data_IF_440074450698
#
_entry.id   IF_440074450698
#
_cell.length_a   1.000
_cell.length_b   1.000
_cell.length_c   1.000
_cell.angle_alpha   90.00
_cell.angle_beta   90.00
_cell.angle_gamma   90.00
#
_symmetry.space_group_name_H-M   'P 1'
#
loop_
_entity.id
_entity.type
_entity.pdbx_description
1 polymer ?
#
# COMPACT_ATOMS: atom_id res chain seq x y z
N UNK A 1 -3.85 -27.69 -26.35
CA UNK A 1 -2.72 -26.83 -25.30
C UNK A 1 -3.16 -27.55 -24.14
N UNK A 2 -1.74 -27.74 -23.21
CA UNK A 2 -1.76 -28.78 -21.93
C UNK A 2 -1.54 -27.96 -21.21
N UNK A 3 -2.79 -28.14 -20.36
CA UNK A 3 -3.15 -27.14 -19.07
C UNK A 3 -1.64 -27.36 -17.57
N UNK A 4 -1.01 -26.18 -17.97
CA UNK A 4 0.02 -26.25 -16.67
C UNK A 4 -0.87 -26.23 -14.99
N UNK A 5 0.06 -27.42 -14.57
CA UNK A 5 -0.30 -27.45 -13.03
C UNK A 5 -0.57 -26.32 -12.22
N UNK A 6 -1.83 -25.91 -11.32
CA UNK A 6 -1.05 -25.32 -10.13
C UNK A 6 -0.38 -26.16 -9.57
N UNK A 7 -0.31 -26.03 -8.11
CA UNK A 7 0.60 -26.09 -7.20
C UNK A 7 0.00 -25.64 -5.64
N UNK A 8 0.41 -26.04 -4.47
CA UNK A 8 0.25 -25.62 -3.18
C UNK A 8 1.81 -25.62 -3.16
N UNK A 9 2.02 -24.47 -2.18
CA UNK A 9 3.32 -24.23 -1.35
C UNK A 9 3.23 -23.54 -0.05
N UNK A 10 3.89 -24.86 0.57
CA UNK A 10 3.22 -24.94 1.79
C UNK A 10 3.62 -23.35 3.12
N UNK A 11 3.13 -23.45 4.12
CA UNK A 11 2.91 -22.52 5.15
C UNK A 11 4.25 -21.36 4.73
N UNK A 12 4.48 -20.21 4.47
CA UNK A 12 5.88 -19.39 4.29
C UNK A 12 5.23 -18.27 5.61
N UNK A 13 5.78 -18.65 6.64
CA UNK A 13 6.45 -17.52 7.90
C UNK A 13 6.06 -16.18 7.55
N UNK A 14 5.46 -15.23 7.89
CA UNK A 14 5.52 -13.73 7.69
C UNK A 14 6.25 -12.88 8.34
N UNK A 15 7.51 -12.15 8.70
CA UNK A 15 8.79 -11.91 9.46
C UNK A 15 8.63 -10.24 9.16
N UNK A 16 8.04 -9.44 10.35
CA UNK A 16 8.41 -7.71 9.78
C UNK A 16 10.02 -7.30 9.75
N UNK A 17 10.22 -6.19 8.94
CA UNK A 17 11.57 -6.17 8.68
C UNK A 17 12.05 -4.66 9.50
N UNK A 18 11.96 -3.80 8.78
CA UNK A 18 11.94 -2.39 9.18
C UNK A 18 10.80 -1.15 9.01
N UNK A 19 10.00 -0.24 9.66
CA UNK A 19 9.19 1.00 8.66
C UNK A 19 9.44 1.53 7.41
N UNK A 20 8.32 1.52 6.89
CA UNK A 20 7.99 2.29 5.57
C UNK A 20 8.12 3.95 5.90
N UNK A 21 8.32 3.92 6.67
CA UNK A 21 8.34 5.91 7.33
C UNK A 21 9.99 5.92 7.49
N UNK A 22 10.25 4.71 7.72
CA UNK A 22 11.99 5.20 8.01
C UNK A 22 12.65 4.56 6.98
N UNK A 23 12.43 4.49 5.92
CA UNK A 23 13.11 4.28 4.44
C UNK A 23 12.51 5.19 3.46
N UNK A 24 11.86 5.96 4.14
CA UNK A 24 11.37 7.47 2.61
C UNK A 24 12.63 8.10 2.05
N UNK A 25 12.29 8.39 0.69
CA UNK A 25 13.19 8.65 -0.34
C UNK A 25 13.46 9.97 0.36
N UNK A 26 14.32 10.73 -0.89
CA UNK A 26 14.46 12.48 -0.51
C UNK A 26 13.42 13.05 -1.25
N UNK A 27 13.01 14.17 0.11
CA UNK A 27 11.91 14.78 0.14
C UNK A 27 11.66 16.05 -0.84
N UNK A 28 10.97 16.24 -1.49
CA UNK A 28 10.70 17.86 -2.17
C UNK A 28 9.65 18.47 -1.39
N UNK A 29 10.11 19.91 -1.00
CA UNK A 29 9.63 20.65 -0.46
C UNK A 29 8.68 21.69 -1.42
N UNK A 30 7.01 22.17 -0.91
CA UNK A 30 6.58 23.36 -1.62
C UNK A 30 5.29 24.07 -0.14
N UNK A 31 5.08 24.69 -0.56
CA UNK A 31 4.01 26.08 0.44
C UNK A 31 3.05 24.87 0.59
N UNK A 32 2.48 24.74 -0.63
CA UNK A 32 1.24 23.92 -0.91
C UNK A 32 1.19 22.21 -0.78
N UNK A 33 0.42 21.59 -0.81
CA UNK A 33 0.60 19.86 -1.49
C UNK A 33 0.67 20.08 -2.88
N UNK A 34 1.77 19.20 -3.50
CA UNK A 34 2.05 18.83 -5.01
C UNK A 34 1.45 17.39 -5.12
N UNK A 35 0.33 17.63 -6.32
CA UNK A 35 0.08 16.30 -6.86
C UNK A 35 1.18 15.06 -7.43
N UNK A 36 0.95 14.04 -7.62
CA UNK A 36 1.80 12.74 -7.81
C UNK A 36 2.46 12.85 -9.23
N UNK A 37 1.56 13.62 -10.45
CA UNK A 37 2.05 13.87 -11.52
C UNK A 37 2.87 15.16 -12.20
N UNK A 38 2.71 16.36 -11.27
CA UNK A 38 3.63 17.39 -10.89
C UNK A 38 5.12 16.84 -10.34
N UNK A 39 5.61 15.81 -9.42
CA UNK A 39 6.05 15.42 -8.48
C UNK A 39 7.00 14.29 -9.66
N UNK A 40 6.39 13.91 -10.80
CA UNK A 40 6.88 12.67 -11.85
C UNK A 40 6.52 11.46 -11.64
N UNK A 41 5.66 11.36 -10.46
CA UNK A 41 5.09 9.86 -10.25
C UNK A 41 4.19 9.68 -10.66
N UNK A 42 3.62 8.45 -11.16
CA UNK A 42 3.04 7.99 -11.72
C UNK A 42 2.17 6.82 -11.49
N UNK A 43 2.75 5.92 -10.41
CA UNK A 43 2.10 5.13 -9.66
C UNK A 43 2.87 4.86 -8.29
N UNK A 44 2.41 3.79 -7.23
CA UNK A 44 2.48 3.40 -5.99
C UNK A 44 1.68 4.62 -5.18
N UNK A 45 2.63 5.09 -4.22
CA UNK A 45 2.56 5.80 -2.77
C UNK A 45 2.96 6.66 -3.00
N UNK A 46 2.43 7.89 -1.97
CA UNK A 46 2.88 9.54 -2.16
C UNK A 46 2.42 9.57 -0.34
N UNK A 47 3.98 10.26 0.59
CA UNK A 47 3.49 10.76 2.01
C UNK A 47 3.38 12.27 1.87
N UNK A 48 2.84 12.96 2.18
CA UNK A 48 2.78 14.41 2.16
C UNK A 48 3.10 14.53 4.09
N UNK A 49 3.77 15.23 4.47
CA UNK A 49 4.32 15.24 5.60
C UNK A 49 4.41 17.08 5.83
N UNK A 50 3.60 17.42 7.33
CA UNK A 50 3.27 18.81 7.70
C UNK A 50 3.93 18.83 9.39
N UNK A 51 5.08 19.60 9.32
CA UNK A 51 4.81 19.98 10.81
C UNK A 51 4.23 21.08 11.49
N UNK A 52 3.09 20.57 12.35
CA UNK A 52 2.43 21.59 13.33
C UNK A 52 3.43 22.86 13.86
N UNK A 53 3.10 23.93 13.46
CA UNK A 53 3.70 25.20 14.02
C UNK A 53 2.35 26.11 15.02
N UNK A 54 1.34 25.67 15.10
CA UNK A 54 0.49 26.75 16.09
C UNK A 54 -0.54 25.14 16.23
N UNK A 55 -1.33 25.22 17.32
CA UNK A 55 -2.27 24.38 17.50
C UNK A 55 -3.83 25.24 16.69
N UNK A 56 -4.44 23.69 16.25
CA UNK A 56 -5.23 23.83 15.13
C UNK A 56 -6.11 22.51 15.47
N UNK A 57 -7.83 22.19 15.30
CA UNK A 57 -8.35 21.63 15.26
C UNK A 57 -9.33 21.76 14.63
N UNK A 58 -10.48 20.09 14.40
CA UNK A 58 -10.91 20.59 13.45
C UNK A 58 -11.17 19.29 12.10
N UNK A 59 -11.80 18.93 11.76
CA UNK A 59 -12.25 17.52 10.07
C UNK A 59 -11.00 18.39 9.30
N UNK A 60 -10.47 17.03 9.19
CA UNK A 60 -9.23 17.34 8.14
C UNK A 60 -9.84 16.83 6.77
N UNK A 61 -9.50 17.63 5.68
CA UNK A 61 -9.76 17.58 4.59
C UNK A 61 -8.07 17.64 3.42
N UNK A 62 -7.91 17.23 2.64
CA UNK A 62 -7.41 16.60 1.76
C UNK A 62 -7.18 16.87 0.25
N UNK A 63 -7.48 18.03 -0.48
CA UNK A 63 -7.70 18.53 -1.09
C UNK A 63 -8.92 19.39 -1.77
N UNK A 64 -9.58 18.88 -2.58
CA UNK A 64 -11.17 19.00 -3.31
C UNK A 64 -11.40 17.51 -3.61
N UNK A 65 -11.27 16.26 -3.08
CA UNK A 65 -11.55 15.28 -3.42
C UNK A 65 -10.30 14.13 -3.07
N UNK A 66 -10.48 13.57 -2.29
CA UNK A 66 -9.42 11.47 -2.08
C UNK A 66 -9.30 11.47 -3.40
N UNK A 67 -8.15 10.79 -3.76
CA UNK A 67 -7.77 10.27 -4.40
C UNK A 67 -6.65 9.52 -4.67
N UNK A 68 -7.16 7.95 -3.77
CA UNK A 68 -7.75 7.26 -3.69
C UNK A 68 -7.92 7.70 -2.11
N UNK A 69 -7.53 6.35 -1.16
CA UNK A 69 -7.35 6.10 0.32
C UNK A 69 -6.47 6.81 0.64
N UNK A 70 -6.32 7.52 1.62
CA UNK A 70 -5.71 8.32 2.30
C UNK A 70 -5.70 7.76 3.62
N UNK A 71 -4.25 7.54 4.11
CA UNK A 71 -4.22 6.77 5.53
C UNK A 71 -4.02 7.99 6.21
N UNK A 72 -4.02 8.53 7.37
CA UNK A 72 -3.77 9.98 7.97
C UNK A 72 -3.21 9.00 9.62
N UNK A 73 -1.86 9.90 9.70
CA UNK A 73 -0.99 9.59 10.69
C UNK A 73 -0.56 11.07 11.57
N UNK A 74 -0.91 11.06 13.06
CA UNK A 74 -0.02 12.01 13.56
C UNK A 74 0.60 11.30 14.69
N UNK A 75 1.94 11.78 14.86
CA UNK A 75 2.97 11.39 15.38
C UNK A 75 3.52 10.11 14.96
N UNK A 76 3.23 9.30 14.47
CA UNK A 76 3.40 8.28 13.55
C UNK A 76 2.16 6.89 14.02
N UNK A 77 1.61 7.65 14.79
CA UNK A 77 0.19 6.90 15.06
C UNK A 77 -0.93 6.90 14.17
N UNK A 78 -1.82 5.89 13.25
CA UNK A 78 -2.68 6.04 12.67
C UNK A 78 -3.97 6.63 13.24
N UNK A 79 -4.56 7.81 12.70
CA UNK A 79 -5.22 8.25 13.27
C UNK A 79 -7.00 8.40 12.94
N UNK A 80 -6.57 8.01 11.98
CA UNK A 80 -8.37 7.95 10.32
C UNK A 80 -7.65 7.41 9.13
N UNK A 81 -8.76 7.73 8.09
CA UNK A 81 -9.09 6.89 6.82
C UNK A 81 -9.51 7.79 6.10
N UNK A 82 -9.59 8.68 4.73
CA UNK A 82 -10.21 9.10 4.03
C UNK A 82 -10.17 8.39 2.79
N UNK A 83 -11.46 8.23 2.10
CA UNK A 83 -12.22 7.50 0.69
C UNK A 83 -13.19 8.40 0.60
N UNK A 84 -13.51 8.54 -0.65
CA UNK A 84 -15.33 8.68 -1.05
C UNK A 84 -16.26 8.41 0.02
N UNK A 85 -16.39 6.55 0.58
CA UNK A 85 -17.06 6.32 1.70
C UNK A 85 -17.06 6.67 3.01
N UNK A 86 -15.65 6.74 3.42
CA UNK A 86 -15.46 7.03 4.91
C UNK A 86 -15.65 8.68 5.50
N UNK A 87 -16.22 8.62 6.99
CA UNK A 87 -16.28 10.03 7.55
C UNK A 87 -14.88 10.84 7.61
N UNK A 88 -14.54 12.05 7.04
CA UNK A 88 -13.41 12.37 7.64
C UNK A 88 -12.68 12.66 8.87
N UNK A 89 -11.95 12.74 9.46
CA UNK A 89 -11.63 12.29 10.74
C UNK A 89 -11.27 13.59 11.47
N UNK A 90 -11.45 13.76 12.72
CA UNK A 90 -11.53 15.01 13.58
C UNK A 90 -10.53 15.19 14.14
N UNK A 91 -9.27 16.08 14.15
CA UNK A 91 -7.87 16.21 14.44
C UNK A 91 -8.04 17.14 15.47
N UNK A 92 -7.09 17.35 16.36
CA UNK A 92 -6.83 18.39 17.56
C UNK A 92 -5.22 18.17 17.42
N UNK A 93 -4.47 18.87 16.58
CA UNK A 93 -2.64 19.17 16.60
C UNK A 93 -2.37 20.18 17.17
N UNK A 94 -1.41 20.15 17.50
CA UNK A 94 -0.37 20.85 18.72
C UNK A 94 1.09 21.11 18.08
N UNK A 95 1.24 22.36 18.53
CA UNK A 95 2.38 22.78 18.14
C UNK A 95 3.54 21.56 18.27
N UNK A 96 4.28 20.70 17.29
CA UNK A 96 5.63 20.07 17.19
C UNK A 96 5.18 18.78 16.76
N UNK A 97 4.03 18.72 17.03
CA UNK A 97 3.23 17.59 16.13
C UNK A 97 3.34 17.10 14.79
N UNK A 98 3.95 15.93 14.15
CA UNK A 98 3.83 15.88 12.39
C UNK A 98 2.37 15.47 12.33
N UNK A 99 2.10 15.90 11.10
CA UNK A 99 0.52 15.30 10.34
C UNK A 99 1.64 14.74 9.06
N UNK A 100 1.10 13.29 8.95
CA UNK A 100 1.47 12.33 8.01
C UNK A 100 0.33 11.74 7.12
N UNK A 101 0.41 12.38 5.76
CA UNK A 101 -0.71 11.50 5.16
C UNK A 101 -0.26 10.66 3.77
N UNK A 102 -0.40 9.57 4.19
CA UNK A 102 0.00 8.55 3.31
C UNK A 102 -1.02 8.15 2.30
N UNK A 103 -1.24 8.34 0.64
CA UNK A 103 -2.21 8.40 -0.32
C UNK A 103 -1.56 7.12 -1.26
N UNK A 104 -2.85 6.45 -1.25
CA UNK A 104 -2.42 5.26 -2.18
C UNK A 104 -3.28 5.55 -3.49
N UNK A 105 -2.92 5.62 -4.93
CA UNK A 105 -3.69 5.34 -5.85
C UNK A 105 -3.69 4.43 -6.30
N UNK A 106 -4.75 3.98 -5.45
CA UNK A 106 -5.32 2.66 -6.40
C UNK A 106 -5.56 3.14 -8.15
N UNK A 107 -5.51 3.36 -8.63
CA UNK A 107 -5.63 3.22 -10.17
C UNK A 107 -6.41 3.85 -10.94
N UNK A 108 -5.93 4.73 -11.77
CA UNK A 108 -6.78 5.88 -12.80
C UNK A 108 -8.03 5.13 -13.07
N UNK A 109 -8.71 6.23 -13.46
CA UNK A 109 -10.47 5.57 -13.99
C UNK A 109 -10.01 5.53 -15.17
N UNK A 110 -10.48 4.39 -16.12
CA UNK A 110 -10.24 3.85 -17.17
C UNK A 110 -11.33 4.40 -18.83
N UNK A 111 -12.74 4.64 -18.28
CA UNK A 111 -13.46 5.06 -18.46
C UNK A 111 -14.54 6.54 -18.29
N UNK A 112 -15.46 6.66 -19.44
CA UNK A 112 -16.10 8.11 -18.98
C UNK A 112 -15.36 9.30 -19.10
N UNK A 113 -16.03 10.41 -18.35
CA UNK A 113 -15.59 12.20 -18.42
C UNK A 113 -14.70 11.81 -17.28
N UNK A 114 -14.75 11.34 -16.41
CA UNK A 114 -13.77 11.40 -15.39
C UNK A 114 -11.76 11.01 -15.89
N UNK A 115 -11.81 10.48 -16.91
CA UNK A 115 -10.28 10.28 -17.37
C UNK A 115 -9.42 11.26 -17.44
N UNK A 116 -9.96 12.89 -17.77
CA UNK A 116 -9.16 13.96 -17.30
C UNK A 116 -8.69 14.35 -16.24
N UNK A 117 -9.67 13.91 -15.41
CA UNK A 117 -9.75 14.43 -14.15
C UNK A 117 -8.84 13.32 -13.25
N UNK A 118 -8.40 12.55 -13.65
CA UNK A 118 -7.02 11.71 -12.85
C UNK A 118 -6.05 11.68 -12.69
N UNK A 119 -6.22 13.50 -12.05
CA UNK A 119 -4.73 13.20 -11.10
C UNK A 119 -4.68 12.29 -9.49
N UNK A 120 -3.43 12.31 -9.28
CA UNK A 120 -3.31 11.23 -8.02
C UNK A 120 -2.63 11.89 -7.07
N UNK A 121 -2.91 11.28 -5.66
CA UNK A 121 -1.96 12.56 -4.60
C UNK A 121 -3.36 13.41 -3.87
N UNK A 122 -2.45 14.65 -3.57
CA UNK A 122 -3.75 15.60 -3.20
C UNK A 122 -3.61 16.82 -4.26
N UNK A 123 -4.89 17.04 -4.62
CA UNK A 123 -5.00 18.35 -5.47
C UNK A 123 -5.54 19.32 -4.93
N UNK A 124 -4.85 21.05 -4.52
CA UNK A 124 -5.52 21.48 -3.70
C UNK A 124 -5.03 21.74 -2.09
N UNK A 125 -5.45 22.60 -1.06
CA UNK A 125 -5.41 22.50 0.09
C UNK A 125 -5.72 21.32 1.27
N UNK A 126 -4.16 21.40 1.92
CA UNK A 126 -5.36 20.19 3.25
C UNK A 126 -5.83 21.55 4.29
N UNK A 127 -6.82 21.19 4.98
CA UNK A 127 -7.30 21.93 5.93
C UNK A 127 -7.34 21.28 7.01
N UNK A 128 -7.22 21.66 8.40
CA UNK A 128 -8.02 21.14 9.72
C UNK A 128 -9.07 22.23 10.23
N UNK A 129 -10.18 21.85 10.14
CA UNK A 129 -11.39 22.56 10.42
C UNK A 129 -11.44 23.87 8.80
N UNK A 130 -11.42 25.36 9.76
CA UNK A 130 -11.09 26.45 8.69
C UNK A 130 -9.67 26.88 8.19
N UNK A 131 -8.26 26.47 8.98
CA UNK A 131 -7.13 26.73 8.77
C UNK A 131 -6.60 25.32 7.65
N UNK A 132 -6.28 26.04 6.39
CA UNK A 132 -4.91 26.00 5.51
C UNK A 132 -3.67 25.38 6.28
N UNK A 133 -3.34 24.20 5.90
CA UNK A 133 -1.50 24.00 6.16
C UNK A 133 -0.53 23.91 5.21
N UNK A 134 0.32 24.63 5.29
CA UNK A 134 1.16 25.28 4.38
C UNK A 134 2.91 24.16 4.70
N UNK A 135 3.39 24.42 3.79
CA UNK A 135 4.69 23.89 4.25
C UNK A 135 5.14 22.42 4.19
N UNK A 136 4.67 21.59 3.24
CA UNK A 136 4.82 20.27 2.91
C UNK A 136 6.45 19.82 2.54
N UNK A 137 6.34 18.65 3.16
CA UNK A 137 7.37 17.39 2.59
C UNK A 137 6.03 16.58 1.58
N UNK A 138 7.07 16.17 0.86
CA UNK A 138 6.47 14.91 -0.15
C UNK A 138 7.57 14.04 -0.63
N UNK A 139 7.16 12.53 -0.13
CA UNK A 139 8.03 11.52 -0.21
C UNK A 139 6.96 10.13 -1.73
N UNK A 140 7.68 10.71 -2.83
CA UNK A 140 7.58 9.34 -3.70
C UNK A 140 7.91 8.52 -3.74
N UNK A 141 6.71 7.32 -3.33
CA UNK A 141 6.99 6.00 -2.92
C UNK A 141 6.41 4.91 -4.39
N UNK A 142 6.99 5.45 -5.55
CA UNK A 142 6.58 4.30 -6.29
C UNK A 142 6.82 3.14 -6.19
N UNK A 143 7.80 2.92 -5.33
CA UNK A 143 7.82 0.68 -5.08
C UNK A 143 8.13 -0.03 -6.45
N UNK A 144 8.77 0.38 -7.52
CA UNK A 144 8.98 -0.42 -8.83
C UNK A 144 9.83 -1.25 -8.12
N UNK A 145 10.80 -1.45 -7.19
CA UNK A 145 11.60 -2.33 -6.54
C UNK A 145 11.26 -2.36 -4.83
N UNK A 146 11.23 -2.97 -4.21
CA UNK A 146 11.77 -3.33 -2.20
C UNK A 146 12.71 -2.50 -2.22
N UNK A 147 12.23 -1.55 -1.58
CA UNK A 147 13.04 -0.36 -0.41
C UNK A 147 14.56 -1.33 -0.03
N UNK A 148 15.84 -1.18 -0.30
CA UNK A 148 17.05 -1.67 0.27
C UNK A 148 16.92 -2.24 1.43
N UNK A 149 17.01 -3.29 1.45
CA UNK A 149 16.88 -4.15 3.27
C UNK A 149 16.64 -3.37 4.42
N UNK A 150 16.07 -2.51 4.47
CA UNK A 150 15.46 -1.62 5.56
C UNK A 150 13.67 -1.09 5.59
N UNK A 151 12.72 -1.42 4.92
CA UNK A 151 11.36 -0.92 4.96
C UNK A 151 10.54 -2.29 5.61
N UNK A 152 9.73 -1.62 5.84
CA UNK A 152 8.26 -2.90 6.17
C UNK A 152 8.08 -3.85 5.42
N UNK A 153 8.91 -4.53 5.00
CA UNK A 153 8.93 -5.56 3.92
C UNK A 153 8.48 -6.96 4.86
N UNK A 154 7.59 -7.49 4.67
CA UNK A 154 7.74 -8.73 5.50
C UNK A 154 8.59 -9.84 4.31
N UNK A 155 9.58 -10.18 4.52
CA UNK A 155 10.74 -10.77 4.00
C UNK A 155 10.70 -12.24 4.29
N UNK A 156 10.60 -13.57 3.49
CA UNK A 156 10.91 -14.56 3.80
C UNK A 156 11.62 -15.30 2.43
N UNK A 157 12.53 -16.05 2.67
CA UNK A 157 13.39 -16.92 1.57
C UNK A 157 12.64 -18.40 2.17
N UNK A 158 11.90 -19.01 0.80
CA UNK A 158 11.33 -20.26 1.03
C UNK A 158 12.42 -21.08 0.78
N UNK A 159 12.26 -22.44 1.63
CA UNK A 159 13.25 -23.51 2.05
C UNK A 159 13.00 -24.07 0.21
N UNK A 160 13.73 -24.97 -0.34
CA UNK A 160 13.79 -25.90 -1.54
C UNK A 160 12.33 -26.57 -1.96
N UNK A 161 11.42 -26.07 -2.97
CA UNK A 161 10.41 -27.03 -3.29
C UNK A 161 11.16 -28.37 -3.49
N UNK A 162 11.36 -29.35 -2.68
CA UNK A 162 10.92 -30.82 -3.05
C UNK A 162 10.03 -31.27 -3.52
N UNK A 163 10.08 -31.78 -5.27
CA UNK A 163 9.35 -31.72 -5.79
C UNK A 163 9.35 -31.82 -7.17
N UNK A 164 9.89 -32.52 -8.36
CA UNK A 164 9.82 -32.46 -9.96
C UNK A 164 10.16 -31.36 -10.88
N UNK A 165 10.98 -31.40 -11.23
CA UNK A 165 11.30 -30.61 -12.52
C UNK A 165 10.46 -30.07 -13.42
N UNK A 166 9.56 -28.36 -13.74
CA UNK A 166 9.88 -27.89 -14.39
C UNK A 166 9.63 -26.33 -13.68
N UNK A 167 9.96 -24.86 -14.07
CA UNK A 167 9.92 -24.14 -14.03
C UNK A 167 8.31 -23.34 -15.02
N UNK A 168 7.72 -24.13 -14.61
CA UNK A 168 6.35 -24.49 -15.46
C UNK A 168 5.16 -24.44 -14.85
N UNK A 169 5.05 -24.88 -13.34
CA UNK A 169 3.90 -24.68 -12.26
C UNK A 169 3.33 -23.98 -11.86
N UNK A 170 2.27 -23.48 -11.68
CA UNK A 170 1.94 -22.14 -11.72
C UNK A 170 1.05 -21.88 -10.19
N UNK A 171 0.84 -21.12 -9.33
CA UNK A 171 0.04 -21.55 -7.74
C UNK A 171 -0.68 -19.83 -7.85
N UNK A 172 -1.75 -20.21 -6.86
CA UNK A 172 -2.44 -18.58 -6.14
C UNK A 172 -2.04 -18.90 -4.75
N UNK A 173 -1.00 -17.51 -4.61
CA UNK A 173 -0.85 -16.98 -3.48
C UNK A 173 -1.63 -16.47 -2.64
N UNK A 174 -2.44 -16.85 -1.37
CA UNK A 174 -2.67 -16.59 -0.21
C UNK A 174 -1.80 -15.61 0.37
N UNK A 175 -1.93 -14.37 0.73
CA UNK A 175 -0.80 -13.47 1.82
C UNK A 175 -1.92 -12.72 2.09
N UNK A 176 -1.82 -13.19 3.92
CA UNK A 176 -2.79 -13.10 4.77
C UNK A 176 -3.00 -11.37 5.27
N UNK A 177 -2.92 -10.23 4.51
CA UNK A 177 -2.61 -8.58 4.44
C UNK A 177 -4.00 -8.40 4.35
N UNK A 178 -4.10 -7.58 5.45
CA UNK A 178 -5.02 -5.92 5.52
C UNK A 178 -4.43 -4.90 4.59
N UNK A 179 -5.28 -3.89 3.85
CA UNK A 179 -4.62 -3.69 2.67
C UNK A 179 -3.09 -2.89 3.00
N UNK A 180 -2.32 -2.77 1.59
CA UNK A 180 -2.81 -3.11 0.37
C UNK A 180 -1.04 -2.13 -0.59
N UNK A 181 -1.16 -3.62 -1.59
CA UNK A 181 0.06 -3.08 -2.65
C UNK A 181 0.69 -4.69 -1.90
N UNK A 182 0.82 -5.65 -2.33
CA UNK A 182 1.99 -7.00 -2.50
C UNK A 182 3.10 -6.97 -3.75
N UNK A 183 4.20 -6.44 -2.98
CA UNK A 183 5.31 -6.43 -4.12
C UNK A 183 5.28 -8.39 -4.14
N UNK A 184 5.88 -8.84 -5.17
CA UNK A 184 6.43 -10.69 -4.73
C UNK A 184 6.55 -11.17 -6.22
N UNK A 185 7.73 -11.33 -7.20
CA UNK A 185 8.50 -12.36 -6.56
C UNK A 185 10.42 -11.81 -7.44
N UNK A 186 11.07 -12.02 -7.23
CA UNK A 186 12.40 -12.02 -7.44
C UNK A 186 12.04 -10.59 -8.46
N UNK A 187 11.67 -9.47 -7.54
CA UNK A 187 11.32 -7.95 -8.13
C UNK A 187 10.26 -7.72 -9.16
N UNK A 188 9.60 -8.78 -9.20
CA UNK A 188 8.14 -8.30 -9.55
C UNK A 188 6.53 -8.22 -9.10
N UNK A 189 6.30 -7.01 -9.06
CA UNK A 189 4.46 -6.76 -8.62
C UNK A 189 3.50 -7.70 -9.41
N UNK A 190 2.78 -8.79 -8.23
CA UNK A 190 1.88 -9.47 -8.59
C UNK A 190 0.41 -8.39 -8.69
N UNK A 191 0.62 -7.42 -8.46
CA UNK A 191 -0.81 -6.62 -7.45
C UNK A 191 -1.56 -6.17 -6.54
N UNK A 192 -1.93 -6.13 -6.28
CA UNK A 192 -2.76 -5.60 -4.78
C UNK A 192 -3.62 -6.67 -4.33
N UNK A 193 -4.27 -6.81 -3.20
CA UNK A 193 -4.69 -7.52 -2.14
C UNK A 193 -5.53 -6.43 -1.00
N UNK A 194 -6.57 -6.97 -0.66
CA UNK A 194 -7.32 -6.12 0.18
C UNK A 194 -8.34 -7.43 0.61
N UNK A 195 -8.28 -7.09 2.27
CA UNK A 195 -9.43 -8.39 2.70
C UNK A 195 -11.09 -8.52 2.37
N UNK A 196 -11.43 -6.73 1.79
CA UNK A 196 -12.87 -7.26 1.70
C UNK A 196 -12.97 -7.81 0.17
N UNK A 197 -11.77 -8.16 -0.51
CA UNK A 197 -12.40 -8.99 -1.43
C UNK A 197 -12.91 -8.22 -2.45
N UNK A 198 -13.49 -9.04 -3.82
CA UNK A 198 -13.88 -10.60 -3.75
C UNK A 198 -12.19 -11.62 -3.88
N UNK A 199 -11.53 -10.70 -4.49
CA UNK A 199 -10.19 -12.18 -4.75
C UNK A 199 -9.55 -11.82 -3.70
N UNK A 200 -9.30 -13.23 -3.32
CA UNK A 200 -8.73 -13.93 -1.93
C UNK A 200 -6.87 -14.08 -2.20
N UNK A 201 -6.77 -14.48 -3.46
CA UNK A 201 -5.23 -14.68 -3.68
C UNK A 201 -5.15 -13.84 -4.88
N UNK A 202 -3.44 -13.61 -5.00
CA UNK A 202 -2.61 -13.32 -5.86
C UNK A 202 -2.70 -14.93 -7.01
N UNK A 203 -2.59 -14.08 -8.28
CA UNK A 203 -2.10 -15.60 -9.18
C UNK A 203 -0.24 -15.09 -9.22
N UNK A 204 0.15 -16.70 -8.97
CA UNK A 204 1.58 -16.62 -8.85
C UNK A 204 2.31 -17.25 -10.51
N UNK A 205 2.42 -16.83 -11.53
CA UNK A 205 3.21 -17.36 -12.35
C UNK A 205 4.38 -18.23 -12.11
N UNK A 206 4.31 -19.41 -12.56
CA UNK A 206 5.18 -20.13 -12.87
C UNK A 206 6.86 -19.82 -12.98
N UNK A 207 6.88 -18.90 -14.12
CA UNK A 207 7.64 -18.40 -14.77
C UNK A 207 8.54 -17.63 -14.02
N UNK A 208 8.19 -17.03 -12.61
CA UNK A 208 8.61 -16.04 -11.94
C UNK A 208 9.13 -16.70 -10.53
N UNK A 209 9.08 -18.41 -10.61
CA UNK A 209 9.34 -19.39 -9.30
C UNK A 209 10.65 -19.81 -9.74
N UNK A 210 11.90 -19.74 -8.47
CA UNK A 210 13.08 -20.13 -8.78
C UNK A 210 13.18 -21.66 -8.38
N UNK A 211 13.74 -22.61 -8.96
CA UNK A 211 14.13 -24.02 -7.90
C UNK A 211 14.42 -23.83 -6.53
N UNK A 212 15.25 -22.96 -6.59
CA UNK A 212 15.41 -22.42 -4.76
C UNK A 212 15.27 -20.60 -4.63
N UNK A 213 15.44 -20.43 -3.47
CA UNK A 213 15.78 -19.12 -2.81
C UNK A 213 14.53 -18.22 -3.49
N UNK A 214 13.49 -18.13 -3.50
CA UNK A 214 12.82 -17.70 -3.75
C UNK A 214 12.39 -17.00 -2.32
N UNK A 215 12.21 -15.13 -3.29
CA UNK A 215 12.19 -14.67 -1.73
C UNK A 215 10.27 -13.64 -2.11
N UNK A 216 9.73 -13.47 -0.48
CA UNK A 216 8.67 -13.48 -0.67
C UNK A 216 8.60 -12.28 0.39
N UNK A 217 8.07 -10.67 0.28
CA UNK A 217 8.88 -9.35 0.31
C UNK A 217 6.95 -8.88 0.31
N UNK A 218 6.14 -8.75 1.62
CA UNK A 218 4.78 -8.02 1.53
C UNK A 218 5.29 -6.74 2.09
N UNK A 219 4.42 -5.68 1.19
CA UNK A 219 3.98 -4.46 2.21
C UNK A 219 2.65 -4.92 2.71
N UNK A 220 2.38 -4.76 3.96
CA UNK A 220 1.16 -4.11 4.62
C UNK A 220 1.11 -3.17 5.45
N UNK A 221 0.46 -2.11 4.76
CA UNK A 221 0.20 -0.58 5.84
C UNK A 221 -0.19 -1.20 7.20
N UNK A 222 -1.51 -1.99 7.22
CA UNK A 222 -1.62 -2.35 8.82
C UNK A 222 -1.45 -4.07 9.33
N UNK A 223 0.08 -4.40 9.11
CA UNK A 223 0.50 -5.48 9.80
C UNK A 223 -0.05 -6.15 11.72
N UNK A 224 -0.50 -7.01 11.79
CA UNK A 224 -1.18 -7.55 12.86
C UNK A 224 -0.05 -8.88 13.53
N UNK A 225 -0.02 -8.96 15.09
CA UNK A 225 1.02 -10.17 15.28
C UNK A 225 0.81 -11.03 14.96
N UNK A 226 -0.83 -11.75 14.92
CA UNK A 226 -1.65 -12.75 14.40
C UNK A 226 -1.75 -12.55 12.86
N UNK A 227 -0.68 -12.86 12.07
CA UNK A 227 -1.18 -12.84 10.53
C UNK A 227 -0.80 -14.49 10.08
N UNK A 228 -1.68 -14.45 9.73
CA UNK A 228 -1.20 -15.97 9.04
C UNK A 228 -0.15 -16.49 8.12
N UNK A 229 0.14 -17.87 8.24
CA UNK A 229 1.24 -17.67 6.83
C UNK A 229 0.90 -17.08 5.68
N UNK A 230 1.61 -17.00 4.59
CA UNK A 230 1.35 -16.97 3.15
C UNK A 230 1.35 -18.61 3.04
N UNK A 231 0.38 -18.27 1.81
CA UNK A 231 0.73 -20.28 1.14
C UNK A 231 0.45 -20.09 -0.06
N UNK A 232 0.92 -21.30 -1.19
CA UNK A 232 0.45 -21.43 -2.56
C UNK A 232 -1.19 -22.40 -2.23
N UNK A 233 -2.10 -22.32 -3.27
CA UNK A 233 -3.03 -22.62 -2.95
C UNK A 233 -3.40 -23.23 -4.35
N UNK A 234 -4.20 -24.26 -5.09
CA UNK A 234 -4.49 -24.57 -5.94
C UNK A 234 -5.70 -24.70 -6.37
N UNK A 235 -6.43 -24.14 -5.84
CA UNK A 235 -7.94 -23.85 -6.19
C UNK A 235 -8.11 -21.98 -5.68
N UNK A 236 -8.57 -21.25 -6.73
CA UNK A 236 -8.47 -19.83 -6.24
C UNK A 236 -10.16 -20.15 -5.71
N UNK A 237 -10.24 -19.01 -4.43
CA UNK A 237 -11.46 -18.55 -3.86
C UNK A 237 -11.98 -17.23 -3.99
N UNK A 238 -13.13 -17.44 -3.83
CA UNK A 238 -13.50 -16.03 -4.08
C UNK A 238 -14.41 -15.54 -2.95
N UNK A 239 -14.42 -14.59 -1.93
CA UNK A 239 -15.06 -14.39 -0.59
C UNK A 239 -15.37 -12.76 -0.74
N UNK A 240 -16.25 -12.30 0.39
CA UNK A 240 -16.37 -10.70 0.51
C UNK A 240 -16.19 -10.95 1.88
N UNK A 241 -15.33 -9.78 2.63
CA UNK A 241 -14.84 -9.72 4.40
C UNK A 241 -15.89 -8.19 4.05
N UNK A 242 -16.00 -7.96 5.47
CA UNK A 242 -15.89 -6.20 6.55
C UNK A 242 -14.83 -5.62 6.31
N UNK A 243 -14.99 -4.81 5.29
CA UNK A 243 -14.17 -3.58 5.67
C UNK A 243 -13.49 -3.01 7.44
N UNK A 244 -12.17 -3.09 7.32
CA UNK A 244 -11.80 -3.18 8.78
C UNK A 244 -11.84 -1.51 8.82
N UNK A 245 -12.13 -0.78 7.43
CA UNK A 245 -11.93 0.74 7.75
C UNK A 245 -13.19 1.75 8.08
N UNK A 246 -14.29 0.29 7.24
CA UNK A 246 -15.95 1.19 7.70
C UNK A 246 -16.57 0.94 8.85
N UNK A 247 -16.68 2.49 9.23
CA UNK A 247 -17.43 2.69 10.76
C UNK A 247 -18.58 1.86 11.31
#
# INVERSE_FOLDING_TARGET
MENTPLIAIPSIELKPAVSLFDSLPRSTRAIHPVHMEALGQALGFILYRHKVRSAVGGILKTGDTPRDRVLVYVNGKRTGVIDSIYPHPTLNLKPGDVLDTLIENLGRVNYGSEIPNQRKGIVGDVTVGSTVLLDWEHFPLTLEKPPSAHALLLILRTQPLQGQSSTKAHSMLRVPVIPSSNFLENGVILGRYWTVGPQQQLYLPGVYLKKRNNEITVLALEPNANQSPAKGIQVRSWSNNPDPDAP
#
